data_IF_030024290987
#
_entry.id   IF_030024290987
#
_cell.length_a   1.000
_cell.length_b   1.000
_cell.length_c   1.000
_cell.angle_alpha   90.00
_cell.angle_beta   90.00
_cell.angle_gamma   90.00
#
_symmetry.space_group_name_H-M   'P 1'
#
loop_
_entity.id
_entity.type
_entity.pdbx_description
1 polymer ?
#
# COMPACT_ATOMS: atom_id res chain seq x y z
N UNK A 1 17.48 -11.27 -8.46
CA UNK A 1 15.79 -10.79 -7.98
C UNK A 1 15.38 -10.11 -8.75
N UNK A 2 14.09 -10.20 -9.34
CA UNK A 2 13.23 -8.79 -9.53
C UNK A 2 11.92 -8.22 -8.75
N UNK A 3 11.94 -7.09 -8.28
CA UNK A 3 11.00 -6.02 -7.83
C UNK A 3 10.16 -5.35 -8.26
N UNK A 4 8.91 -5.35 -8.25
CA UNK A 4 8.08 -4.64 -9.17
C UNK A 4 7.41 -3.88 -7.91
N UNK A 5 7.38 -2.33 -8.65
CA UNK A 5 7.18 -1.01 -8.26
C UNK A 5 5.97 -0.49 -8.51
N UNK A 6 5.10 -0.66 -7.94
CA UNK A 6 3.80 0.01 -8.55
C UNK A 6 3.52 1.04 -8.12
N UNK A 7 3.63 2.37 -8.48
CA UNK A 7 3.19 3.80 -8.48
C UNK A 7 1.54 4.11 -8.33
N UNK A 8 1.25 4.99 -7.16
CA UNK A 8 0.31 5.90 -7.03
C UNK A 8 -0.86 5.17 -7.24
N UNK A 9 -1.40 4.32 -7.04
CA UNK A 9 -2.37 3.45 -7.30
C UNK A 9 -3.68 4.21 -6.37
N UNK A 10 -4.77 4.84 -6.94
CA UNK A 10 -5.67 5.81 -7.17
C UNK A 10 -7.05 5.35 -7.12
N UNK A 11 -7.48 5.47 -6.22
CA UNK A 11 -8.95 5.07 -5.99
C UNK A 11 -9.71 3.53 -6.53
N UNK A 12 -10.83 3.62 -6.83
CA UNK A 12 -11.42 2.60 -7.35
C UNK A 12 -10.78 1.58 -8.52
N UNK A 13 -11.09 2.38 -9.26
CA UNK A 13 -10.30 2.36 -10.57
C UNK A 13 -9.12 1.81 -10.61
N UNK A 14 -7.91 2.21 -9.41
CA UNK A 14 -6.52 1.54 -9.66
C UNK A 14 -6.68 0.33 -8.86
N UNK A 15 -7.51 0.38 -7.50
CA UNK A 15 -7.82 -0.86 -7.16
C UNK A 15 -7.77 -2.31 -7.99
N UNK A 16 -9.04 -1.87 -8.56
CA UNK A 16 -9.28 -2.80 -9.80
C UNK A 16 -8.29 -3.28 -10.75
N UNK A 17 -7.45 -2.58 -11.55
CA UNK A 17 -6.80 -2.80 -12.53
C UNK A 17 -5.40 -3.83 -11.49
N UNK A 18 -5.35 -3.50 -10.28
CA UNK A 18 -4.71 -4.24 -9.44
C UNK A 18 -5.21 -5.29 -9.26
N UNK A 19 -6.10 -5.78 -8.88
CA UNK A 19 -6.76 -6.97 -8.61
C UNK A 19 -6.98 -7.82 -9.99
N UNK A 20 -7.19 -7.38 -11.28
CA UNK A 20 -7.26 -8.22 -12.17
C UNK A 20 -6.01 -8.30 -12.98
N UNK A 21 -5.13 -7.59 -12.65
CA UNK A 21 -3.56 -7.85 -13.41
C UNK A 21 -2.14 -8.07 -12.26
N UNK A 22 -2.29 -8.19 -11.35
CA UNK A 22 -1.46 -8.37 -10.70
C UNK A 22 -0.42 -9.49 -10.65
N UNK A 23 -1.74 -10.43 -10.13
CA UNK A 23 -1.02 -11.83 -10.06
C UNK A 23 -0.67 -12.67 -11.26
N UNK A 24 -1.30 -12.21 -12.23
CA UNK A 24 -0.48 -12.01 -13.56
C UNK A 24 0.59 -12.06 -13.77
N UNK A 25 0.48 -10.39 -13.51
CA UNK A 25 1.96 -9.75 -13.95
C UNK A 25 3.54 -10.96 -12.84
N UNK A 26 3.24 -10.91 -11.95
CA UNK A 26 3.93 -11.57 -11.08
C UNK A 26 4.58 -12.61 -11.32
N UNK A 27 3.50 -13.28 -12.11
CA UNK A 27 3.80 -15.08 -12.47
C UNK A 27 4.38 -14.40 -13.61
N UNK A 28 3.93 -13.79 -14.83
CA UNK A 28 4.60 -14.12 -16.22
C UNK A 28 6.03 -13.39 -16.06
N UNK A 29 6.32 -12.61 -15.32
CA UNK A 29 7.81 -11.85 -14.85
C UNK A 29 8.60 -12.26 -14.16
N UNK A 30 7.91 -13.67 -13.32
CA UNK A 30 8.90 -14.25 -12.07
C UNK A 30 8.99 -13.29 -11.07
N UNK A 31 7.94 -12.31 -10.84
CA UNK A 31 8.56 -11.33 -9.39
C UNK A 31 8.77 -11.56 -8.05
N UNK A 32 9.56 -11.23 -7.72
CA UNK A 32 10.14 -12.09 -6.16
C UNK A 32 9.84 -10.80 -5.16
N UNK A 33 9.50 -9.51 -5.42
CA UNK A 33 9.50 -8.55 -4.75
C UNK A 33 8.29 -7.59 -5.18
N UNK A 34 6.91 -6.94 -4.61
CA UNK A 34 6.13 -6.39 -4.96
C UNK A 34 5.96 -5.15 -4.36
N UNK A 35 6.66 -3.87 -4.62
CA UNK A 35 6.06 -2.71 -3.39
C UNK A 35 4.98 -1.61 -4.59
N UNK A 36 3.71 -0.93 -3.25
CA UNK A 36 2.95 -0.67 -3.88
C UNK A 36 3.13 0.18 -3.26
N UNK A 37 2.71 1.81 -3.99
CA UNK A 37 2.34 3.03 -3.52
C UNK A 37 0.79 3.06 -3.07
N UNK A 38 0.32 3.29 -2.14
CA UNK A 38 -1.35 3.10 -1.80
C UNK A 38 -1.80 4.59 -1.11
N UNK A 39 -0.89 5.69 -0.80
CA UNK A 39 -1.69 6.82 -0.23
C UNK A 39 -2.76 7.50 -0.90
N UNK A 40 -2.92 6.84 -2.07
CA UNK A 40 -4.36 7.61 -2.78
C UNK A 40 -5.37 6.59 -3.05
N UNK A 41 -5.33 5.18 -2.46
CA UNK A 41 -5.87 4.26 -3.00
C UNK A 41 -7.37 3.96 -2.38
N UNK A 42 -7.95 4.81 -1.32
CA UNK A 42 -9.07 4.97 -0.99
C UNK A 42 -10.09 5.76 -1.73
N UNK A 43 -11.35 5.24 -1.81
CA UNK A 43 -12.07 5.84 -2.72
C UNK A 43 -12.31 7.26 -2.99
N UNK A 44 -12.22 8.10 -2.49
CA UNK A 44 -11.96 9.57 -2.31
C UNK A 44 -10.79 10.17 -3.23
N UNK A 45 -9.84 8.54 -3.05
CA UNK A 45 -8.52 9.31 -3.87
C UNK A 45 -7.62 9.71 -2.76
N UNK A 46 -7.64 9.15 -1.19
CA UNK A 46 -7.09 9.95 -0.59
C UNK A 46 -6.94 8.91 0.77
N UNK A 47 -5.55 8.57 1.19
CA UNK A 47 -5.31 7.69 2.22
C UNK A 47 -5.50 6.06 1.92
N UNK A 48 -5.84 5.34 2.61
CA UNK A 48 -5.80 3.90 2.57
C UNK A 48 -6.37 3.23 3.57
N UNK A 49 -7.47 2.44 3.84
CA UNK A 49 -7.78 1.48 4.94
C UNK A 49 -7.04 0.28 5.62
N UNK A 50 -7.86 -0.19 6.64
CA UNK A 50 -7.05 -1.84 6.98
C UNK A 50 -7.55 -2.45 5.92
N UNK A 51 -9.03 -2.90 5.68
CA UNK A 51 -9.56 -3.71 4.48
C UNK A 51 -8.85 -3.50 3.04
N UNK A 52 -8.07 -2.19 2.50
CA UNK A 52 -7.93 -1.95 1.39
C UNK A 52 -6.27 -2.41 1.47
N UNK A 53 -5.37 -2.18 2.45
CA UNK A 53 -4.77 -2.49 2.62
C UNK A 53 -4.56 -4.50 2.77
N UNK A 54 -5.46 -4.78 3.13
CA UNK A 54 -5.04 -6.13 3.64
C UNK A 54 -5.83 -6.86 1.92
N UNK A 55 -6.73 -6.48 1.51
CA UNK A 55 -6.71 -7.08 0.37
C UNK A 55 -5.61 -6.55 -0.43
N UNK A 56 -5.04 -5.56 -0.86
CA UNK A 56 -3.60 -5.71 -1.53
C UNK A 56 -2.35 -6.60 -0.79
N UNK A 57 -2.04 -7.14 0.26
CA UNK A 57 -1.26 -8.10 0.69
C UNK A 57 -1.85 -9.38 0.30
N UNK A 58 -3.41 -10.08 0.22
CA UNK A 58 -4.19 -10.76 -0.38
C UNK A 58 -3.36 -11.28 -2.25
N UNK A 59 -3.62 -9.97 -2.70
CA UNK A 59 -3.30 -9.75 -4.06
C UNK A 59 -1.78 -10.18 -4.85
N UNK A 60 -0.84 -10.37 -3.39
CA UNK A 60 0.68 -10.50 -4.00
C UNK A 60 1.42 -8.98 -3.35
N UNK A 61 1.00 -8.00 -2.88
CA UNK A 61 1.68 -7.07 -2.52
C UNK A 61 2.37 -7.37 -1.19
N UNK A 62 3.68 -6.99 -1.10
CA UNK A 62 5.01 -7.36 -0.01
C UNK A 62 4.72 -6.23 1.00
N UNK A 63 5.11 -4.63 0.15
CA UNK A 63 5.07 -3.86 0.77
C UNK A 63 4.65 -2.91 0.33
N UNK A 64 3.45 -2.37 1.29
CA UNK A 64 2.83 -0.75 0.98
C UNK A 64 3.36 0.28 1.60
N UNK A 65 3.88 1.42 0.27
CA UNK A 65 4.49 2.76 0.72
C UNK A 65 3.31 3.58 0.98
N UNK A 66 3.41 4.60 1.70
CA UNK A 66 2.65 5.85 1.52
C UNK A 66 3.23 7.35 1.50
N UNK A 67 2.24 8.32 1.82
CA UNK A 67 2.60 9.54 1.45
C UNK A 67 1.57 10.46 2.72
N UNK A 68 1.56 11.98 2.01
CA UNK A 68 1.13 12.75 2.87
C UNK A 68 -0.46 12.89 3.29
N UNK A 69 -1.13 11.47 2.76
CA UNK A 69 -2.32 10.98 2.84
C UNK A 69 -2.43 10.10 4.05
N UNK A 70 -1.48 9.84 4.38
CA UNK A 70 -1.57 8.02 5.82
C UNK A 70 -2.77 8.52 6.65
N UNK A 71 -2.87 9.87 7.11
CA UNK A 71 -3.48 9.96 8.07
C UNK A 71 -5.13 10.59 8.00
N UNK A 72 -5.50 10.42 6.72
CA UNK A 72 -6.67 10.88 6.14
C UNK A 72 -7.56 10.12 6.76
N UNK A 73 -7.53 8.64 6.46
CA UNK A 73 -8.58 7.67 6.83
C UNK A 73 -8.30 7.01 8.45
N UNK A 74 -8.93 8.01 9.70
CA UNK A 74 -8.49 7.90 10.96
C UNK A 74 -8.05 6.73 11.29
N UNK A 75 -8.79 5.37 10.96
CA UNK A 75 -8.52 3.84 11.57
C UNK A 75 -6.99 3.38 11.28
N UNK A 76 -6.40 4.03 10.79
CA UNK A 76 -5.07 3.59 9.69
C UNK A 76 -4.03 3.65 10.60
N UNK A 77 -3.98 4.77 11.34
CA UNK A 77 -3.52 4.95 13.12
C UNK A 77 -3.09 3.97 13.78
N UNK A 78 -3.92 3.07 14.09
CA UNK A 78 -4.21 1.97 14.87
C UNK A 78 -3.48 0.60 13.88
N UNK A 79 -4.47 0.46 12.74
CA UNK A 79 -3.63 -0.70 11.99
C UNK A 79 -2.49 -0.20 12.13
N UNK A 80 -1.67 0.66 11.50
CA UNK A 80 -0.25 1.00 11.19
C UNK A 80 0.83 -0.02 12.19
N UNK A 81 0.36 0.95 13.27
CA UNK A 81 1.13 0.24 14.42
C UNK A 81 0.94 -1.25 14.60
N UNK A 82 0.31 -2.24 13.89
CA UNK A 82 0.55 -3.81 13.73
C UNK A 82 0.56 -4.18 12.97
N UNK A 83 1.30 -3.39 11.45
CA UNK A 83 1.21 -4.17 10.45
C UNK A 83 2.68 -3.36 10.05
N UNK A 84 4.26 -3.82 9.45
CA UNK A 84 4.83 -4.08 9.92
C UNK A 84 4.94 -3.73 8.06
N UNK A 85 4.13 -4.11 7.28
CA UNK A 85 3.90 -3.87 5.83
C UNK A 85 3.59 -2.92 5.02
N UNK A 86 3.10 -1.64 5.66
CA UNK A 86 2.34 -0.81 5.67
C UNK A 86 3.60 0.63 6.30
N UNK A 87 3.88 1.17 5.27
CA UNK A 87 5.17 2.17 5.76
C UNK A 87 3.96 3.89 5.86
N UNK A 88 4.92 4.24 6.70
CA UNK A 88 4.47 5.86 6.89
C UNK A 88 5.62 6.42 6.24
N UNK A 89 5.86 7.46 5.65
CA UNK A 89 6.75 8.55 5.48
C UNK A 89 7.84 8.64 6.69
N UNK A 90 8.99 8.34 6.00
CA UNK A 90 9.94 8.05 7.33
C UNK A 90 10.18 9.58 7.95
N UNK A 91 10.22 10.34 7.00
CA UNK A 91 10.51 11.78 7.07
C UNK A 91 9.64 12.66 8.14
N UNK A 92 8.45 11.59 8.51
CA UNK A 92 7.30 12.40 9.65
C UNK A 92 8.21 12.17 10.88
N UNK A 93 7.21 13.08 11.79
CA UNK A 93 8.08 13.33 13.40
C UNK A 93 8.10 12.15 14.05
N UNK A 94 9.19 11.43 14.61
CA UNK A 94 9.86 10.61 15.61
C UNK A 94 8.29 10.64 16.35
N UNK A 95 7.74 8.90 16.69
CA UNK A 95 6.81 9.27 17.42
C UNK A 95 5.58 8.68 17.16
N UNK A 96 5.68 9.28 15.15
CA UNK A 96 4.28 9.16 14.55
C UNK A 96 3.99 7.52 14.17
N UNK A 97 2.61 7.01 14.22
CA UNK A 97 2.28 5.63 14.72
C UNK A 97 3.20 5.01 13.01
N UNK A 98 3.22 4.18 13.68
CA UNK A 98 4.17 3.01 12.27
C UNK A 98 5.47 3.25 12.07
N UNK A 99 6.13 2.43 10.88
CA UNK A 99 7.26 2.73 10.68
C UNK A 99 7.31 3.15 9.20
N UNK A 100 8.54 3.95 9.29
CA UNK A 100 9.02 4.51 7.90
C UNK A 100 10.23 3.97 7.25
N UNK A 101 10.09 2.35 7.47
CA UNK A 101 11.17 1.95 7.10
C UNK A 101 11.10 0.20 7.29
#
# INVERSE_FOLDING_TARGET
MKILILGDVMGVSGRKDIKNNLSKIIQDHEINFTILNGENAADDGRGITKLIAEEFFNQGVDVITSGNHIWDKKEIADYINHEDRLLRPANLAEGSPGNGF
#
